data_IF_241520626596
#
_entry.id   IF_241520626596
#
_cell.length_a   1.000
_cell.length_b   1.000
_cell.length_c   1.000
_cell.angle_alpha   90.00
_cell.angle_beta   90.00
_cell.angle_gamma   90.00
#
_symmetry.space_group_name_H-M   'P 1'
#
loop_
_entity.id
_entity.type
_entity.pdbx_description
1 polymer ?
#
# COMPACT_ATOMS: atom_id res chain seq x y z
N UNK A 1 13.43 17.68 -17.09
CA UNK A 1 11.99 17.41 -16.90
C UNK A 1 12.02 16.82 -16.05
N UNK A 2 11.23 17.25 -15.29
CA UNK A 2 10.70 16.99 -13.69
C UNK A 2 9.82 15.75 -13.84
N UNK A 3 10.46 14.65 -13.11
CA UNK A 3 9.55 13.44 -13.36
C UNK A 3 8.88 13.67 -11.83
N UNK A 4 7.55 13.79 -11.91
CA UNK A 4 6.60 13.59 -10.75
C UNK A 4 6.30 12.21 -10.43
N UNK A 5 7.01 11.84 -9.65
CA UNK A 5 6.88 11.02 -8.99
C UNK A 5 5.69 11.03 -7.93
N UNK A 6 4.56 10.53 -8.28
CA UNK A 6 3.25 10.63 -7.88
C UNK A 6 3.36 9.76 -6.69
N UNK A 7 2.89 9.96 -5.35
CA UNK A 7 2.73 9.14 -4.21
C UNK A 7 2.02 8.30 -4.75
N UNK A 8 2.44 6.84 -4.35
CA UNK A 8 1.81 5.56 -5.12
C UNK A 8 0.02 6.16 -4.11
N UNK A 9 -0.26 5.39 -5.66
CA UNK A 9 -1.94 5.92 -5.04
C UNK A 9 -2.71 5.14 -3.98
N UNK A 10 -3.59 6.03 -3.31
CA UNK A 10 -4.05 5.57 -2.09
C UNK A 10 -5.06 4.47 -2.43
N UNK A 11 -5.56 3.95 -3.81
CA UNK A 11 -6.34 2.58 -3.86
C UNK A 11 -5.47 1.82 -3.63
N UNK A 12 -3.73 1.39 -3.69
CA UNK A 12 -3.50 0.75 -3.24
C UNK A 12 -3.37 -0.03 -1.85
N UNK A 13 -3.21 1.08 -1.22
CA UNK A 13 -3.30 1.06 0.64
C UNK A 13 -5.18 0.49 0.77
N UNK A 14 -5.84 0.76 0.20
CA UNK A 14 -6.99 0.68 0.31
C UNK A 14 -7.23 -0.96 0.00
N UNK A 15 -6.75 -1.51 -1.15
CA UNK A 15 -6.81 -3.16 -1.63
C UNK A 15 -6.19 -3.58 -0.52
N UNK A 16 -5.06 -3.31 0.27
CA UNK A 16 -4.05 -3.87 1.07
C UNK A 16 -4.92 -4.46 2.51
N UNK A 17 -5.38 -2.92 2.48
CA UNK A 17 -7.09 -2.52 3.89
C UNK A 17 -8.13 -4.01 3.81
N UNK A 18 -8.47 -3.75 2.63
CA UNK A 18 -9.86 -4.68 2.52
C UNK A 18 -9.28 -6.65 2.46
N UNK A 19 -8.61 -6.10 1.18
CA UNK A 19 -7.84 -7.61 0.79
C UNK A 19 -7.94 -8.57 2.48
N UNK A 20 -6.89 -7.67 3.31
CA UNK A 20 -6.46 -7.95 4.62
C UNK A 20 -7.65 -8.69 5.50
N UNK A 21 -8.80 -7.66 5.57
CA UNK A 21 -10.46 -7.77 6.48
C UNK A 21 -10.81 -8.96 5.68
N UNK A 22 -11.23 -9.22 4.68
CA UNK A 22 -11.89 -10.15 3.56
C UNK A 22 -10.67 -11.64 4.35
N UNK A 23 -9.46 -11.54 4.17
CA UNK A 23 -8.92 -12.58 4.46
C UNK A 23 -9.07 -13.25 6.00
N UNK A 24 -9.08 -12.04 7.13
CA UNK A 24 -9.16 -12.62 8.48
C UNK A 24 -10.86 -12.87 8.74
N UNK A 25 -11.59 -12.33 8.17
CA UNK A 25 -13.11 -12.08 8.51
C UNK A 25 -13.69 -13.56 7.66
N UNK A 26 -13.35 -13.79 5.85
CA UNK A 26 -13.83 -14.78 4.93
C UNK A 26 -13.09 -15.99 4.79
N UNK A 27 -12.06 -15.87 4.96
CA UNK A 27 -11.19 -16.60 4.31
C UNK A 27 -10.46 -17.83 5.63
N UNK A 28 -10.06 -17.05 6.75
CA UNK A 28 -9.13 -17.84 8.01
C UNK A 28 -10.50 -18.86 8.50
N UNK A 29 -11.71 -18.36 8.73
CA UNK A 29 -12.29 -19.27 9.44
C UNK A 29 -12.55 -20.76 8.50
N UNK A 30 -12.81 -20.32 7.26
CA UNK A 30 -13.25 -21.57 6.45
C UNK A 30 -12.12 -22.29 5.49
N UNK A 31 -10.69 -21.80 5.34
CA UNK A 31 -9.44 -22.29 4.60
C UNK A 31 -8.17 -22.22 5.45
N UNK A 32 -8.07 -22.38 6.57
CA UNK A 32 -6.35 -21.97 7.05
C UNK A 32 -5.56 -21.78 6.43
N UNK A 33 -5.20 -22.61 5.67
CA UNK A 33 -4.32 -22.81 4.66
C UNK A 33 -3.66 -21.86 4.13
N UNK A 34 -4.80 -21.54 2.98
CA UNK A 34 -5.22 -20.44 2.31
C UNK A 34 -5.10 -19.02 3.12
N UNK A 35 -5.49 -18.81 4.30
CA UNK A 35 -6.01 -17.68 4.94
C UNK A 35 -4.43 -17.00 5.76
N UNK A 36 -3.98 -18.15 6.00
CA UNK A 36 -1.93 -17.88 6.81
C UNK A 36 -1.73 -17.39 4.94
N UNK A 37 -1.64 -17.77 4.13
CA UNK A 37 -0.70 -17.53 2.80
C UNK A 37 -1.10 -16.04 2.78
N UNK A 38 -2.85 -15.64 2.68
CA UNK A 38 -3.12 -14.41 2.08
C UNK A 38 -3.02 -13.06 3.24
N UNK A 39 -2.78 -13.79 4.25
CA UNK A 39 -2.72 -12.94 5.48
C UNK A 39 -0.94 -12.35 5.37
N UNK A 40 -0.13 -12.98 5.10
CA UNK A 40 1.18 -12.70 4.84
C UNK A 40 1.71 -12.06 3.28
N UNK A 41 0.72 -12.54 2.54
CA UNK A 41 0.41 -11.42 1.10
C UNK A 41 0.17 -9.96 1.52
N UNK A 42 -1.06 -10.11 1.86
CA UNK A 42 -1.22 -8.53 2.03
C UNK A 42 -0.55 -7.92 3.59
N UNK A 43 -0.26 -8.32 4.30
CA UNK A 43 0.76 -7.92 5.11
C UNK A 43 1.96 -7.10 4.57
N UNK A 44 2.82 -8.08 3.68
CA UNK A 44 3.87 -7.35 2.91
C UNK A 44 3.56 -6.29 1.97
N UNK A 45 2.11 -6.81 1.30
CA UNK A 45 2.03 -5.11 0.89
C UNK A 45 1.37 -4.06 1.30
N UNK A 46 0.81 -4.36 2.82
CA UNK A 46 0.72 -2.80 3.34
C UNK A 46 1.86 -2.44 3.94
N UNK A 47 3.49 -3.38 4.59
CA UNK A 47 4.52 -2.56 4.44
C UNK A 47 4.59 -2.01 3.30
N UNK A 48 5.27 -2.30 2.38
CA UNK A 48 4.84 -1.99 0.68
C UNK A 48 4.48 -0.17 1.13
N UNK A 49 3.05 -0.80 0.74
CA UNK A 49 2.50 0.90 0.81
C UNK A 49 2.70 1.49 1.69
N UNK A 50 3.21 1.19 2.98
CA UNK A 50 3.91 2.31 4.06
C UNK A 50 5.06 2.86 3.37
N UNK A 51 5.80 1.77 2.97
CA UNK A 51 7.20 2.34 2.28
C UNK A 51 6.99 3.40 1.50
N UNK A 52 6.10 3.06 0.49
CA UNK A 52 6.23 4.40 -0.86
C UNK A 52 5.81 5.43 -0.07
N UNK A 53 4.59 5.27 0.38
CA UNK A 53 4.47 6.47 1.26
C UNK A 53 5.02 7.69 2.01
N UNK A 54 5.46 7.11 2.57
CA UNK A 54 7.22 7.88 3.33
C UNK A 54 7.83 8.12 2.72
N UNK A 55 8.75 7.49 1.76
CA UNK A 55 9.67 7.87 0.65
C UNK A 55 9.42 8.61 -0.31
N UNK A 56 8.53 9.57 0.08
CA UNK A 56 7.75 10.54 -1.13
C UNK A 56 8.94 11.86 -1.38
N UNK A 57 9.44 12.02 -2.33
CA UNK A 57 10.70 12.88 -1.79
C UNK A 57 9.97 14.00 -1.81
N UNK A 58 9.92 14.84 -1.04
CA UNK A 58 9.79 16.49 -0.65
C UNK A 58 10.90 17.29 -1.63
N UNK A 59 10.07 17.68 -2.60
CA UNK A 59 10.44 18.37 -4.01
C UNK A 59 10.44 20.16 -3.32
N UNK A 60 11.39 20.25 -3.05
CA UNK A 60 11.30 21.66 -2.02
C UNK A 60 11.00 22.29 -3.81
N UNK A 61 9.53 23.43 -3.41
CA UNK A 61 8.45 24.21 -4.36
C UNK A 61 9.53 25.54 -4.98
N UNK A 62 10.46 25.02 -6.32
CA UNK A 62 11.18 25.75 -6.63
C UNK A 62 10.39 27.31 -7.44
N UNK A 63 10.90 27.90 -6.32
CA UNK A 63 9.58 29.40 -6.66
C UNK A 63 9.96 29.98 -7.51
N UNK A 64 9.44 29.68 -9.14
CA UNK A 64 9.94 30.25 -10.13
C UNK A 64 9.22 31.90 -9.62
N UNK A 65 10.04 32.69 -9.07
CA UNK A 65 10.51 34.18 -9.74
C UNK A 65 10.94 33.98 -10.92
N UNK A 66 9.46 34.65 -12.21
CA UNK A 66 9.75 35.73 -12.78
C UNK A 66 8.44 35.80 -13.81
#
# INVERSE_FOLDING_TARGET
MAYKIAPLHGSFMLTAIIGFLITVFLILPNYTDWGITLVIFFAVMFIAALISMTKSPVVPKKDTKK
#
